data_IF_786262732291
#
_entry.id   IF_786262732291
#
_cell.length_a   1.000
_cell.length_b   1.000
_cell.length_c   1.000
_cell.angle_alpha   90.00
_cell.angle_beta   90.00
_cell.angle_gamma   90.00
#
_symmetry.space_group_name_H-M   'P 1'
#
loop_
_entity.id
_entity.type
_entity.pdbx_description
1 polymer ?
#
# COMPACT_ATOMS: atom_id res chain seq x y z
N UNK A 1 5.02 8.72 5.96
CA UNK A 1 5.16 7.71 4.80
C UNK A 1 4.34 6.63 4.62
N UNK A 2 3.84 5.90 4.14
CA UNK A 2 3.30 4.97 4.30
C UNK A 2 3.94 3.49 2.70
N UNK A 3 3.79 2.56 2.75
CA UNK A 3 3.66 1.27 2.36
C UNK A 3 3.85 0.12 3.01
N UNK A 4 4.65 -1.13 2.48
CA UNK A 4 4.23 -2.30 2.97
C UNK A 4 5.68 -2.33 4.86
N UNK A 5 5.10 -2.38 5.53
CA UNK A 5 5.69 -2.32 6.87
C UNK A 5 7.18 -3.36 6.62
N UNK A 6 8.34 -3.11 7.39
CA UNK A 6 9.51 -3.34 7.61
C UNK A 6 10.15 -2.94 8.30
N UNK A 7 11.24 -4.29 9.11
CA UNK A 7 12.28 -3.85 10.00
C UNK A 7 13.43 -3.17 8.93
N UNK A 8 14.20 -2.79 9.80
CA UNK A 8 15.71 -2.46 9.32
C UNK A 8 16.56 -3.55 8.26
N UNK A 9 16.48 -4.62 8.12
CA UNK A 9 16.68 -5.79 7.63
C UNK A 9 15.96 -5.71 6.20
N UNK A 10 14.97 -5.18 5.99
CA UNK A 10 13.91 -4.98 5.20
C UNK A 10 12.84 -6.41 4.88
N UNK A 11 13.01 -6.91 5.90
CA UNK A 11 11.91 -7.94 6.23
C UNK A 11 10.79 -7.33 6.20
N UNK A 12 9.37 -7.99 5.56
CA UNK A 12 8.08 -7.66 5.67
C UNK A 12 7.78 -8.11 6.97
N UNK A 13 6.89 -6.63 7.57
CA UNK A 13 6.14 -7.32 8.74
C UNK A 13 4.82 -7.44 9.00
N UNK A 14 4.35 -8.29 9.58
CA UNK A 14 2.43 -8.08 10.15
C UNK A 14 1.84 -8.43 10.93
N UNK A 15 1.03 -7.98 11.79
CA UNK A 15 0.56 -8.13 13.02
C UNK A 15 -0.35 -9.32 12.75
N UNK A 16 0.20 -10.07 13.49
CA UNK A 16 -1.15 -10.89 14.02
C UNK A 16 -1.04 -11.89 15.40
N UNK A 17 -1.34 -11.23 16.48
CA UNK A 17 -1.36 -10.20 17.58
C UNK A 17 -0.14 -10.48 18.30
N UNK A 18 1.08 -10.15 17.48
CA UNK A 18 2.07 -9.79 17.50
C UNK A 18 2.90 -9.34 16.61
N UNK A 19 3.84 -8.59 16.39
CA UNK A 19 4.63 -7.99 15.45
C UNK A 19 5.56 -9.67 14.55
N UNK A 20 4.98 -9.70 13.69
CA UNK A 20 5.84 -10.87 12.77
C UNK A 20 6.63 -11.06 11.71
N UNK A 21 7.84 -11.26 11.27
CA UNK A 21 8.18 -11.10 9.87
C UNK A 21 7.69 -12.39 8.74
N UNK A 22 7.38 -11.94 7.73
CA UNK A 22 6.78 -12.94 6.83
C UNK A 22 7.94 -13.54 6.41
N UNK A 23 8.69 -14.71 6.25
CA UNK A 23 9.09 -15.55 5.94
C UNK A 23 9.41 -15.19 4.02
N UNK A 24 10.70 -14.88 3.91
CA UNK A 24 11.05 -15.08 2.48
C UNK A 24 10.52 -13.71 1.90
N UNK A 25 9.49 -12.66 2.14
CA UNK A 25 9.35 -11.77 2.15
C UNK A 25 9.89 -10.16 1.96
N UNK A 26 10.81 -9.40 1.24
CA UNK A 26 11.49 -7.77 1.31
C UNK A 26 10.83 -7.54 0.64
N UNK A 27 10.82 -5.96 1.12
CA UNK A 27 10.97 -4.77 0.50
C UNK A 27 11.15 -3.43 0.90
N UNK A 28 11.84 -2.41 0.03
CA UNK A 28 12.75 -1.49 0.23
C UNK A 28 12.51 -0.07 -0.81
N UNK A 29 12.58 0.71 -0.58
CA UNK A 29 12.51 1.89 -1.55
C UNK A 29 11.23 2.19 -1.17
N UNK A 30 10.22 2.73 -2.19
CA UNK A 30 8.91 3.50 -1.96
C UNK A 30 7.94 2.69 -1.85
N UNK A 31 8.53 1.27 -2.20
CA UNK A 31 7.35 0.38 -2.04
C UNK A 31 7.35 0.11 -0.14
N UNK A 32 8.10 0.33 0.49
CA UNK A 32 8.49 -0.57 1.69
C UNK A 32 8.04 1.37 2.83
N UNK A 33 7.68 0.69 4.29
CA UNK A 33 7.74 1.94 4.84
C UNK A 33 8.65 1.18 6.20
N UNK A 34 10.00 1.27 6.23
CA UNK A 34 11.22 1.05 7.30
C UNK A 34 11.20 2.21 8.58
N UNK A 35 9.91 2.81 8.55
CA UNK A 35 9.23 3.98 9.73
C UNK A 35 11.04 4.98 9.77
N UNK A 36 11.59 5.37 9.06
CA UNK A 36 12.71 6.24 8.92
C UNK A 36 11.92 7.46 8.51
N UNK A 37 10.91 8.02 7.96
CA UNK A 37 10.68 9.08 7.44
C UNK A 37 9.56 10.07 8.09
N UNK A 38 9.08 9.52 9.54
CA UNK A 38 7.87 9.93 9.59
C UNK A 38 6.20 9.92 9.27
N UNK A 39 5.80 10.75 9.31
CA UNK A 39 4.47 11.29 8.80
C UNK A 39 4.77 12.14 7.84
N UNK A 40 5.92 12.43 7.18
CA UNK A 40 6.37 13.20 6.09
C UNK A 40 8.20 13.01 5.72
N UNK A 41 8.36 12.92 4.01
CA UNK A 41 9.93 12.40 3.95
C UNK A 41 10.65 13.66 3.58
N UNK A 42 11.95 13.93 3.91
CA UNK A 42 12.42 14.97 3.84
C UNK A 42 12.91 15.31 2.30
N UNK A 43 13.22 16.30 2.06
CA UNK A 43 13.59 16.00 0.77
C UNK A 43 14.82 15.04 0.01
N UNK A 44 14.59 14.48 -0.89
CA UNK A 44 16.07 13.65 -0.99
C UNK A 44 15.96 12.67 -0.08
N UNK A 45 16.01 12.03 0.71
CA UNK A 45 15.97 11.29 1.62
C UNK A 45 15.60 9.90 0.90
N UNK A 46 14.41 9.92 -0.19
CA UNK A 46 14.44 8.78 -0.66
C UNK A 46 15.20 8.02 -1.24
N UNK A 47 16.51 8.79 -1.99
CA UNK A 47 17.77 7.84 -2.26
C UNK A 47 18.04 7.30 -1.53
N UNK A 48 18.58 7.69 -0.28
CA UNK A 48 19.54 7.56 0.77
C UNK A 48 19.00 6.38 1.22
N UNK A 49 17.87 6.02 1.77
CA UNK A 49 16.51 4.91 1.64
C UNK A 49 16.66 4.02 0.94
N UNK A 50 16.66 3.94 -0.54
CA UNK A 50 17.00 2.90 -1.57
C UNK A 50 18.02 2.15 -1.67
N UNK A 51 18.99 3.34 -1.36
CA UNK A 51 20.55 2.48 -1.23
C UNK A 51 21.01 2.08 0.17
N UNK A 52 20.36 2.82 1.22
CA UNK A 52 20.38 2.23 2.45
C UNK A 52 19.70 0.92 2.64
N UNK A 53 18.74 0.46 2.31
CA UNK A 53 17.86 -0.50 3.05
C UNK A 53 18.07 -1.49 1.47
N UNK A 54 18.25 -1.30 0.48
CA UNK A 54 18.67 -2.61 -0.75
C UNK A 54 19.88 -3.04 -0.53
N UNK A 55 20.89 -2.50 0.23
CA UNK A 55 21.91 -2.93 0.65
C UNK A 55 22.18 -3.58 1.63
N UNK A 56 20.95 -3.41 2.60
CA UNK A 56 20.26 -3.99 3.95
C UNK A 56 19.63 -5.43 3.88
N UNK A 57 18.75 -5.41 2.37
CA UNK A 57 18.51 -6.60 1.77
C UNK A 57 18.85 -7.73 1.34
N UNK A 58 19.98 -7.28 0.36
CA UNK A 58 20.83 -8.17 0.13
C UNK A 58 21.77 -8.67 0.80
N UNK A 59 21.90 -8.04 1.77
CA UNK A 59 23.11 -8.73 2.88
C UNK A 59 22.28 -9.61 3.64
N UNK A 60 20.50 -9.56 3.86
CA UNK A 60 19.75 -10.61 4.92
C UNK A 60 19.40 -11.67 3.97
N UNK A 61 19.41 -11.16 2.71
CA UNK A 61 18.82 -12.55 1.45
C UNK A 61 20.14 -13.12 2.02
N UNK A 62 21.33 -12.71 1.36
CA UNK A 62 22.65 -13.67 1.42
C UNK A 62 23.00 -14.22 2.78
N UNK A 63 22.42 -13.65 3.80
CA UNK A 63 22.29 -14.95 5.33
C UNK A 63 21.35 -16.01 5.24
N UNK A 64 20.12 -15.65 4.76
CA UNK A 64 19.00 -16.99 4.51
C UNK A 64 19.04 -17.32 3.41
N UNK A 65 19.50 -17.41 2.51
CA UNK A 65 19.51 -18.26 1.21
C UNK A 65 21.26 -18.53 0.66
N UNK A 66 21.39 -19.58 0.51
CA UNK A 66 22.31 -20.55 0.41
C UNK A 66 22.41 -21.21 -0.93
N UNK A 67 23.27 -20.88 -2.18
CA UNK A 67 23.68 -21.20 -3.14
C UNK A 67 23.20 -22.91 -3.49
N UNK A 68 22.77 -23.26 -4.25
CA UNK A 68 22.26 -24.61 -4.00
C UNK A 68 21.60 -25.51 -3.42
N UNK A 69 21.08 -24.40 -2.51
CA UNK A 69 19.70 -25.16 -1.64
C UNK A 69 18.63 -25.28 -2.57
N UNK A 70 17.86 -26.18 -2.40
CA UNK A 70 16.57 -26.58 -3.23
C UNK A 70 15.67 -26.26 -2.11
N UNK A 71 14.74 -25.43 -3.41
CA UNK A 71 13.34 -24.78 -3.43
C UNK A 71 12.08 -26.17 -2.82
N UNK A 72 11.50 -25.18 -2.04
CA UNK A 72 10.21 -25.83 -1.35
C UNK A 72 9.58 -26.14 -3.09
N UNK A 73 8.97 -27.36 -3.54
CA UNK A 73 7.72 -27.02 -4.36
C UNK A 73 6.57 -26.24 -4.21
N UNK A 74 6.80 -25.31 -5.43
CA UNK A 74 5.34 -24.33 -5.42
C UNK A 74 4.06 -25.37 -5.27
N UNK A 75 3.30 -25.10 -4.39
CA UNK A 75 1.84 -26.53 -4.47
C UNK A 75 1.15 -25.80 -6.16
N UNK A 76 0.70 -26.73 -6.90
CA UNK A 76 0.15 -26.54 -7.90
C UNK A 76 -1.32 -25.42 -7.88
N UNK A 77 -1.52 -25.30 -6.50
CA UNK A 77 -3.43 -24.98 -6.54
C UNK A 77 -2.16 -23.11 -6.43
N UNK A 78 -1.21 -22.79 -6.26
CA UNK A 78 -1.00 -21.35 -6.04
C UNK A 78 -0.96 -21.22 -7.04
N UNK A 79 0.10 -21.90 -8.19
CA UNK A 79 0.32 -21.48 -9.94
C UNK A 79 -1.59 -21.19 -10.38
N UNK A 80 -2.00 -22.29 -10.27
CA UNK A 80 -3.32 -22.40 -10.59
C UNK A 80 -4.21 -20.91 -10.72
N UNK A 81 -4.00 -20.49 -9.38
CA UNK A 81 -4.82 -19.18 -9.14
C UNK A 81 -4.17 -17.75 -9.46
N UNK A 82 -3.13 -17.92 -9.88
CA UNK A 82 -2.31 -17.11 -10.42
C UNK A 82 -2.73 -17.27 -12.18
N UNK A 83 -2.94 -18.35 -12.83
CA UNK A 83 -3.15 -18.26 -14.25
C UNK A 83 -5.01 -17.87 -13.96
N UNK A 84 -5.68 -18.80 -13.43
CA UNK A 84 -7.32 -18.04 -13.07
C UNK A 84 -7.29 -16.55 -13.10
N UNK A 85 -6.48 -15.66 -12.04
CA UNK A 85 -6.36 -14.53 -12.09
C UNK A 85 -6.08 -13.81 -13.50
N UNK A 86 -5.25 -14.04 -13.97
CA UNK A 86 -4.53 -14.07 -15.70
C UNK A 86 -5.79 -14.10 -16.39
N UNK A 87 -6.28 -15.00 -16.54
CA UNK A 87 -7.26 -15.54 -17.85
C UNK A 87 -8.36 -15.00 -17.45
N UNK A 88 -9.21 -14.83 -16.26
CA UNK A 88 -10.23 -14.26 -16.03
C UNK A 88 -10.12 -12.43 -16.75
N UNK A 89 -9.16 -12.07 -16.34
CA UNK A 89 -8.89 -10.43 -16.81
C UNK A 89 -8.77 -10.57 -18.49
N UNK A 90 -8.36 -11.20 -18.42
CA UNK A 90 -7.86 -11.34 -20.00
C UNK A 90 -9.16 -11.74 -21.20
N UNK A 91 -9.93 -12.89 -20.41
CA UNK A 91 -11.18 -12.72 -21.10
C UNK A 91 -12.51 -12.27 -20.71
N UNK A 92 -12.45 -11.25 -19.59
CA UNK A 92 -13.40 -10.17 -19.54
C UNK A 92 -14.08 -9.87 -20.50
N UNK A 93 -15.25 -9.92 -20.97
CA UNK A 93 -16.28 -9.18 -21.65
C UNK A 93 -17.68 -8.67 -21.33
N UNK A 94 -17.31 -8.04 -20.18
CA UNK A 94 -18.73 -7.55 -19.43
C UNK A 94 -18.50 -5.79 -20.35
N UNK A 95 -19.03 -4.92 -19.15
CA UNK A 95 -19.96 -3.83 -20.14
C UNK A 95 -18.82 -2.33 -19.64
N UNK A 96 -18.06 -2.77 -18.68
CA UNK A 96 -17.36 -1.53 -17.96
C UNK A 96 -15.94 -1.73 -18.77
N UNK A 97 -15.08 -0.72 -19.10
CA UNK A 97 -13.93 -0.34 -19.38
C UNK A 97 -12.79 -0.07 -18.79
N UNK A 98 -11.32 -0.69 -18.13
CA UNK A 98 -10.69 -0.09 -17.41
C UNK A 98 -10.35 0.91 -16.97
N UNK A 99 -10.45 2.34 -18.51
CA UNK A 99 -10.27 3.68 -18.51
C UNK A 99 -11.29 4.07 -17.81
N UNK A 100 -12.48 4.01 -17.96
CA UNK A 100 -13.35 4.85 -16.81
C UNK A 100 -13.55 4.37 -15.61
N UNK A 101 -12.98 3.08 -15.22
CA UNK A 101 -13.27 2.89 -13.94
C UNK A 101 -12.09 3.33 -13.21
N UNK A 102 -10.80 3.09 -14.26
CA UNK A 102 -9.17 3.95 -13.53
C UNK A 102 -9.30 5.63 -13.43
N UNK A 103 -10.17 6.19 -14.06
CA UNK A 103 -10.83 7.52 -14.25
C UNK A 103 -11.74 7.84 -13.67
N UNK A 104 -12.79 7.06 -12.87
CA UNK A 104 -13.39 7.05 -11.26
C UNK A 104 -12.94 7.35 -10.43
N UNK A 105 -11.77 6.18 -10.20
CA UNK A 105 -11.30 5.95 -9.13
C UNK A 105 -10.44 7.07 -9.01
N UNK A 106 -9.08 8.69 -10.10
CA UNK A 106 -8.85 9.01 -10.02
C UNK A 106 -9.41 10.25 -9.49
N UNK A 107 -10.33 10.27 -10.04
CA UNK A 107 -11.07 11.62 -9.75
C UNK A 107 -11.85 11.80 -8.19
N UNK A 108 -12.70 10.57 -7.62
CA UNK A 108 -12.86 10.01 -6.34
C UNK A 108 -11.43 10.66 -5.23
N UNK A 109 -10.25 9.63 -5.95
CA UNK A 109 -9.02 10.07 -5.19
C UNK A 109 -8.87 11.51 -4.91
N UNK A 110 -8.89 12.11 -6.09
CA UNK A 110 -8.34 13.81 -6.13
C UNK A 110 -9.23 14.78 -5.51
N UNK A 111 -10.58 14.64 -5.48
CA UNK A 111 -11.54 15.12 -4.73
C UNK A 111 -11.78 15.27 -3.14
N UNK A 112 -11.76 13.54 -2.78
CA UNK A 112 -12.25 12.98 -1.23
C UNK A 112 -11.18 12.75 -0.73
N UNK A 113 -10.13 12.47 -1.22
CA UNK A 113 -8.80 12.14 -0.59
C UNK A 113 -7.21 13.07 -1.09
N UNK A 114 -7.25 14.27 -1.18
CA UNK A 114 -6.57 14.61 -1.75
C UNK A 114 -5.39 15.70 -0.41
N UNK A 115 -4.93 16.58 -0.61
CA UNK A 115 -4.51 17.47 0.62
C UNK A 115 -4.89 17.78 1.43
N UNK A 116 -5.89 18.34 1.64
CA UNK A 116 -7.22 19.00 2.55
C UNK A 116 -8.21 18.08 2.85
N UNK A 117 -8.47 17.69 3.56
CA UNK A 117 -9.59 16.52 4.17
C UNK A 117 -10.25 16.88 5.06
N UNK A 118 -11.86 16.17 5.20
CA UNK A 118 -12.87 16.28 6.42
C UNK A 118 -13.21 15.08 6.21
N UNK A 119 -14.19 15.32 7.47
CA UNK A 119 -15.18 13.88 7.68
C UNK A 119 -15.80 13.66 6.85
N UNK A 120 -16.13 14.65 6.46
CA UNK A 120 -17.64 14.63 4.95
C UNK A 120 -17.23 14.03 3.85
N UNK A 121 -15.63 14.67 2.98
CA UNK A 121 -15.37 14.44 2.26
C UNK A 121 -14.67 12.88 1.92
N UNK A 122 -13.99 12.73 3.52
CA UNK A 122 -13.61 11.02 3.26
C UNK A 122 -14.75 10.23 3.47
N UNK A 123 -15.39 10.36 4.16
CA UNK A 123 -16.83 9.86 4.17
C UNK A 123 -17.58 9.28 3.17
N UNK A 124 -17.69 10.49 2.11
CA UNK A 124 -18.29 10.58 0.41
C UNK A 124 -17.23 9.49 0.06
N UNK A 125 -15.91 9.74 0.07
CA UNK A 125 -14.92 8.83 -0.23
C UNK A 125 -14.76 7.49 -0.47
N UNK A 126 -15.12 7.14 1.13
CA UNK A 126 -15.08 5.39 1.35
C UNK A 126 -16.16 5.05 0.90
N UNK A 127 -17.58 5.34 0.07
CA UNK A 127 -18.23 4.94 -0.28
C UNK A 127 -18.22 4.93 -1.80
N UNK A 128 -17.85 6.27 -2.31
CA UNK A 128 -17.33 6.61 -3.66
C UNK A 128 -15.73 5.32 -4.32
N UNK A 129 -15.08 5.20 -3.67
CA UNK A 129 -14.12 4.58 -4.20
C UNK A 129 -14.25 2.62 -3.85
N UNK A 130 -15.19 2.04 -4.09
CA UNK A 130 -15.51 1.14 -4.28
C UNK A 130 -15.92 0.78 -5.40
N UNK A 131 -17.48 1.70 -5.86
CA UNK A 131 -18.11 1.98 -7.18
C UNK A 131 -16.82 1.36 -8.53
N UNK A 132 -15.77 1.95 -8.53
CA UNK A 132 -14.82 1.54 -9.26
C UNK A 132 -14.51 -0.11 -9.17
N UNK A 133 -14.05 -0.40 -7.91
CA UNK A 133 -14.10 -1.77 -7.91
C UNK A 133 -14.91 -2.85 -7.75
N UNK A 134 -16.18 -2.62 -7.48
CA UNK A 134 -17.08 -3.40 -8.11
C UNK A 134 -17.48 -3.17 -9.14
N UNK A 135 -17.39 -2.42 -10.00
CA UNK A 135 -17.03 -2.45 -11.41
C UNK A 135 -16.43 -3.22 -12.36
N UNK A 136 -15.25 -4.00 -11.54
CA UNK A 136 -14.43 -5.34 -12.13
C UNK A 136 -14.92 -6.18 -12.00
N UNK A 137 -16.23 -6.73 -11.11
CA UNK A 137 -16.90 -7.71 -11.57
C UNK A 137 -17.35 -7.95 -13.30
N UNK A 138 -17.57 -6.88 -13.94
CA UNK A 138 -18.33 -6.36 -15.20
C UNK A 138 -17.60 -5.68 -16.10
N UNK A 139 -16.22 -6.39 -16.01
CA UNK A 139 -14.99 -5.83 -16.39
C UNK A 139 -15.13 -5.93 -18.02
N UNK A 140 -15.03 -5.75 -19.40
CA UNK A 140 -14.46 -5.65 -20.69
C UNK A 140 -13.09 -5.33 -20.61
N UNK A 141 -11.94 -6.63 -21.53
CA UNK A 141 -10.55 -6.87 -22.06
C UNK A 141 -11.16 -6.55 -23.72
N UNK A 142 -10.80 -5.88 -24.53
CA UNK A 142 -10.89 -5.81 -25.94
C UNK A 142 -9.80 -6.79 -26.31
N UNK A 143 -8.99 -6.46 -26.03
CA UNK A 143 -7.95 -7.25 -26.66
C UNK A 143 -7.71 -8.45 -26.06
N UNK A 144 -7.66 -9.22 -26.24
CA UNK A 144 -7.33 -10.75 -26.10
C UNK A 144 -5.95 -11.69 -26.36
N UNK A 145 -5.19 -10.94 -27.08
CA UNK A 145 -3.80 -11.27 -27.14
C UNK A 145 -2.59 -11.39 -26.25
N UNK A 146 -1.53 -12.09 -26.70
CA UNK A 146 -0.79 -12.31 -25.38
C UNK A 146 0.48 -10.96 -26.00
N UNK A 147 0.71 -10.15 -27.12
CA UNK A 147 1.79 -9.53 -27.44
C UNK A 147 1.32 -8.33 -27.45
N UNK A 148 2.13 -7.15 -26.94
CA UNK A 148 2.12 -6.24 -26.48
C UNK A 148 0.35 -5.12 -26.02
N UNK A 149 0.09 -6.71 -25.01
CA UNK A 149 -1.16 -6.19 -24.91
C UNK A 149 -1.28 -4.98 -23.79
N UNK A 150 -1.74 -4.04 -24.47
CA UNK A 150 -1.78 -2.45 -23.20
C UNK A 150 -3.02 -2.39 -22.24
N UNK A 151 -4.34 -2.94 -23.27
CA UNK A 151 -5.09 -3.32 -22.44
C UNK A 151 -5.13 -4.35 -21.38
N UNK A 152 -4.64 -5.15 -21.43
CA UNK A 152 -4.67 -6.22 -20.09
C UNK A 152 -3.61 -6.23 -19.37
N UNK A 153 -2.56 -5.20 -19.66
CA UNK A 153 -1.91 -4.86 -18.83
C UNK A 153 -2.24 -3.66 -17.60
N UNK A 154 -2.86 -2.31 -18.07
CA UNK A 154 -3.35 -1.36 -17.77
C UNK A 154 -5.08 -2.17 -16.84
N UNK A 155 -5.35 -3.16 -17.16
CA UNK A 155 -6.48 -4.23 -16.90
C UNK A 155 -5.62 -4.47 -15.17
N UNK A 156 -5.03 -5.22 -15.29
CA UNK A 156 -3.90 -5.87 -14.43
C UNK A 156 -3.51 -4.86 -13.05
N UNK A 157 -2.58 -3.66 -13.62
CA UNK A 157 -2.46 -2.81 -13.14
C UNK A 157 -3.53 -1.84 -11.79
N UNK A 158 -4.62 -1.86 -12.95
CA UNK A 158 -6.10 -1.18 -12.04
C UNK A 158 -6.71 -2.22 -11.08
N UNK A 159 -6.69 -3.27 -11.04
CA UNK A 159 -6.70 -4.16 -10.11
C UNK A 159 -5.72 -3.88 -8.76
N UNK A 160 -4.30 -3.33 -8.76
CA UNK A 160 -3.61 -3.50 -7.90
C UNK A 160 -3.52 -1.69 -7.18
N UNK A 161 -4.01 -1.10 -8.22
CA UNK A 161 -4.36 0.30 -8.08
C UNK A 161 -5.32 0.90 -7.26
N UNK A 162 -6.66 -0.26 -7.81
CA UNK A 162 -7.64 0.25 -6.47
C UNK A 162 -7.60 -0.24 -5.13
N UNK A 163 -6.91 -1.09 -5.01
CA UNK A 163 -6.79 -1.55 -3.72
C UNK A 163 -5.89 -0.93 -2.66
N UNK A 164 -4.88 -0.43 -3.47
CA UNK A 164 -4.10 0.84 -3.08
C UNK A 164 -4.83 2.12 -2.29
N UNK A 165 -5.59 2.25 -3.50
CA UNK A 165 -7.16 3.54 -3.21
C UNK A 165 -7.89 3.41 -2.30
N UNK A 166 -7.91 2.28 -2.03
CA UNK A 166 -9.10 2.03 -0.92
C UNK A 166 -8.18 1.60 0.47
N UNK A 167 -7.05 1.60 0.08
CA UNK A 167 -6.67 1.29 1.66
C UNK A 167 -6.04 2.95 2.39
N UNK A 168 -5.56 3.48 1.38
CA UNK A 168 -5.32 4.76 1.56
C UNK A 168 -6.36 5.42 1.77
N UNK A 169 -7.73 5.67 0.96
CA UNK A 169 -8.90 6.67 2.11
C UNK A 169 -9.16 6.11 2.94
N UNK A 170 -9.64 4.74 3.15
CA UNK A 170 -9.70 4.03 5.04
C UNK A 170 -8.91 4.35 5.76
N UNK A 171 -7.27 4.52 5.70
CA UNK A 171 -6.73 4.88 6.74
C UNK A 171 -6.76 6.53 6.70
N UNK A 172 -7.40 7.28 5.66
CA UNK A 172 -7.26 8.46 5.83
C UNK A 172 -8.03 8.84 6.73
N UNK A 173 -9.36 8.13 6.75
CA UNK A 173 -11.01 8.62 7.01
C UNK A 173 -10.77 8.25 8.87
N UNK A 174 -9.88 7.03 9.17
CA UNK A 174 -9.85 6.78 10.15
C UNK A 174 -8.77 7.52 10.88
N UNK A 175 -7.94 8.62 10.61
CA UNK A 175 -7.31 8.59 11.42
C UNK A 175 -7.25 10.14 11.62
N UNK A 176 -8.36 10.42 12.63
CA UNK A 176 -8.85 11.76 13.17
C UNK A 176 -7.11 12.67 14.02
N UNK A 177 -6.70 13.37 13.17
CA UNK A 177 -5.72 14.38 13.47
C UNK A 177 -5.29 14.67 12.31
N UNK A 178 -4.17 15.99 12.39
CA UNK A 178 -3.30 16.40 11.14
C UNK A 178 -2.02 16.20 11.84
N UNK A 179 -1.41 15.17 10.62
CA UNK A 179 0.40 14.69 10.85
C UNK A 179 1.15 14.57 9.41
N UNK A 180 2.16 15.58 9.16
CA UNK A 180 2.77 15.55 8.32
C UNK A 180 1.88 15.84 6.86
N UNK A 181 2.48 14.85 5.96
CA UNK A 181 1.35 14.84 4.78
C UNK A 181 -0.29 14.89 5.13
N UNK A 182 -0.77 14.32 5.82
CA UNK A 182 -1.80 14.14 6.29
C UNK A 182 -2.68 15.54 7.04
N UNK A 183 -3.73 16.30 6.22
CA UNK A 183 -3.74 17.41 6.44
C UNK A 183 -5.61 17.01 7.10
N UNK A 184 -5.75 17.24 8.12
CA UNK A 184 -7.47 16.96 7.94
C UNK A 184 -7.90 18.63 9.02
N UNK A 185 -8.90 19.26 8.15
CA UNK A 185 -8.87 20.29 8.49
C UNK A 185 -10.67 20.69 9.55
N UNK A 186 -11.03 19.49 9.99
CA UNK A 186 -11.65 19.34 11.35
C UNK A 186 -10.46 18.87 12.44
N UNK A 187 -9.48 18.30 12.31
CA UNK A 187 -8.91 17.85 12.98
C UNK A 187 -7.57 18.43 12.53
N UNK A 188 -7.57 19.98 12.86
CA UNK A 188 -5.59 20.32 12.51
C UNK A 188 -4.73 19.97 13.13
N UNK A 189 -5.13 19.37 14.57
CA UNK A 189 -3.46 19.35 15.42
C UNK A 189 -3.42 17.93 15.42
N UNK A 190 -2.08 18.02 15.87
CA UNK A 190 -1.52 16.31 16.21
C UNK A 190 -1.66 15.99 17.42
N UNK A 191 -2.15 14.47 17.30
CA UNK A 191 -2.88 13.77 18.68
C UNK A 191 -1.46 13.08 18.90
N UNK A 192 -0.90 12.99 20.00
CA UNK A 192 0.39 12.11 20.15
C UNK A 192 0.05 11.11 21.16
N UNK A 193 -1.58 11.20 22.14
CA UNK A 193 -1.99 10.74 23.00
C UNK A 193 -2.81 9.20 22.24
N UNK A 194 -3.25 9.52 21.15
CA UNK A 194 -3.94 8.94 20.16
C UNK A 194 -3.52 7.84 19.03
N UNK A 195 -2.76 8.76 18.78
CA UNK A 195 -2.27 8.43 16.81
C UNK A 195 -0.30 8.48 16.65
N UNK A 196 0.57 8.62 18.04
CA UNK A 196 1.86 7.91 18.25
C UNK A 196 1.90 6.73 17.81
N UNK A 197 1.38 6.42 16.70
CA UNK A 197 1.26 4.78 16.30
C UNK A 197 1.06 4.86 14.94
N UNK A 198 1.52 3.94 14.26
CA UNK A 198 1.36 3.80 12.47
C UNK A 198 -0.01 2.90 12.01
N UNK A 199 -0.86 3.67 11.03
CA UNK A 199 -2.10 3.16 10.80
C UNK A 199 -1.82 1.47 9.98
N UNK A 200 -2.37 0.39 10.58
CA UNK A 200 -1.77 -0.43 9.43
C UNK A 200 -3.25 -1.07 8.90
N UNK A 201 -3.52 -1.71 7.72
CA UNK A 201 -4.55 -1.74 6.94
C UNK A 201 -4.26 -3.20 6.12
N UNK A 202 -5.35 -4.38 6.14
CA UNK A 202 -5.45 -5.35 5.28
C UNK A 202 -6.74 -4.85 4.49
N UNK A 203 -6.70 -4.84 3.41
CA UNK A 203 -7.32 -4.84 2.68
C UNK A 203 -7.74 -5.69 1.18
N UNK A 204 -9.30 -6.68 2.01
CA UNK A 204 -9.65 -7.23 0.50
C UNK A 204 -10.33 -7.01 -0.94
N UNK A 205 -10.29 -5.85 -1.00
CA UNK A 205 -11.09 -4.48 -2.05
C UNK A 205 -12.59 -4.37 -1.30
N UNK A 206 -12.79 -5.21 -0.73
CA UNK A 206 -14.39 -4.92 -0.18
C UNK A 206 -14.28 -4.35 1.16
N UNK A 207 -13.97 -5.44 2.22
CA UNK A 207 -13.80 -4.32 3.60
C UNK A 207 -12.04 -4.42 3.72
N UNK A 208 -11.60 -3.49 4.66
CA UNK A 208 -10.86 -2.58 5.26
C UNK A 208 -10.54 -3.02 6.93
N UNK A 209 -9.94 -3.79 7.09
CA UNK A 209 -9.15 -4.16 8.87
C UNK A 209 -8.51 -2.62 9.10
N UNK A 210 -9.18 -2.18 9.93
CA UNK A 210 -7.60 -1.01 10.93
C UNK A 210 -7.04 -1.43 11.69
N UNK A 211 -5.86 -1.20 11.95
CA UNK A 211 -5.17 -1.53 13.43
C UNK A 211 -4.32 -0.93 13.58
N UNK A 212 -3.46 -0.70 14.25
CA UNK A 212 -2.56 0.39 15.04
C UNK A 212 -1.07 -0.65 15.52
N UNK A 213 0.48 0.10 15.31
CA UNK A 213 0.98 -0.02 16.39
C UNK A 213 2.09 1.26 16.61
N UNK A 214 2.26 0.75 17.67
CA UNK A 214 3.48 2.18 18.53
C UNK A 214 4.85 2.59 16.81
N UNK A 215 4.81 4.11 17.12
CA UNK A 215 5.55 4.28 16.09
C UNK A 215 6.97 3.94 16.59
N UNK A 216 8.49 3.41 16.29
CA UNK A 216 9.83 3.59 16.91
C UNK A 216 9.88 5.09 16.83
N UNK A 217 10.36 5.16 18.64
CA UNK A 217 10.33 6.66 18.75
C UNK A 217 12.32 5.99 19.67
N UNK A 218 13.19 7.07 18.72
CA UNK A 218 14.92 6.94 18.85
C UNK A 218 14.65 7.75 20.48
N UNK A 219 15.60 6.90 21.24
CA UNK A 219 16.17 6.46 22.63
C UNK A 219 16.87 8.54 22.54
N UNK A 220 17.76 8.96 21.42
CA UNK A 220 18.12 9.81 21.06
C UNK A 220 17.58 10.98 20.36
N UNK A 221 17.52 12.57 21.09
CA UNK A 221 17.04 12.92 20.57
C UNK A 221 17.85 13.69 19.32
N UNK A 222 17.33 14.21 18.03
CA UNK A 222 18.19 14.77 16.82
C UNK A 222 18.22 16.04 17.39
N UNK A 223 19.42 16.65 17.02
CA UNK A 223 19.61 17.79 17.08
C UNK A 223 19.03 19.14 16.27
N UNK A 224 18.18 18.73 15.58
CA UNK A 224 17.54 19.04 14.83
C UNK A 224 15.95 18.70 15.22
N UNK A 225 15.55 18.69 15.68
CA UNK A 225 14.17 18.38 15.95
C UNK A 225 13.61 19.64 17.18
N UNK A 226 13.52 20.59 16.75
CA UNK A 226 12.59 21.80 17.00
C UNK A 226 11.67 22.03 18.21
N UNK A 227 10.83 21.02 18.29
CA UNK A 227 9.92 20.42 19.06
C UNK A 227 9.72 19.41 20.41
N UNK A 228 11.43 19.50 20.69
CA UNK A 228 11.62 18.64 22.17
C UNK A 228 11.67 19.18 23.17
#
# INVERSE_FOLDING_TARGET
>A
MGGIPTNYKAEVLTLNGSEKTVPGLMAIGEAACVSVHGANRLGSNSLIDLVVFGRAAAKRAAELVKPGTPHEEIPQSETDKCLERFDRLRNASGTNNTADLRLAMQKTMQSKCAVFRTEKTLKEGVNEIRKPFEGMDDLSVKDKSLIFNTDLVETLEFDNLIRQAITTMDSAYHRKESRGAHAREDFPKRNDEKFMQHTLSWCDGKKTKIDYIPCLLYTSPSPRDPNR
#
